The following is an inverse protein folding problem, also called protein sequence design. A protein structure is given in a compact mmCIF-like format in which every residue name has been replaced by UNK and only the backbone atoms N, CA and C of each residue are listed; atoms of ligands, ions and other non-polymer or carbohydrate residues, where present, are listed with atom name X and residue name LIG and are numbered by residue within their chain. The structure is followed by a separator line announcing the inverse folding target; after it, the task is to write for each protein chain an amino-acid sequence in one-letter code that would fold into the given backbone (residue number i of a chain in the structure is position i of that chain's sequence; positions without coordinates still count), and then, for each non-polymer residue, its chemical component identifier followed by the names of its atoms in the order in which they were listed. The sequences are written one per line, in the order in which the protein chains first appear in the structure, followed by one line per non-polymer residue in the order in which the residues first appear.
data_IF_345683204158
#
_entry.id   IF_345683204158
#
_cell.length_a   1.000
_cell.length_b   1.000
_cell.length_c   1.000
_cell.angle_alpha   90.00
_cell.angle_beta   90.00
_cell.angle_gamma   90.00
#
_symmetry.space_group_name_H-M   'P 1'
#
loop_
_entity.id
_entity.type
_entity.pdbx_description
1 polymer ?
#
# COMPACT_ATOMS: atom_id res chain seq x y z
N UNK A 1 -77.32 41.10 10.85
CA UNK A 1 -78.83 40.97 10.89
C UNK A 1 -79.10 42.25 11.92
N UNK A 2 -79.86 43.06 11.82
CA UNK A 2 -80.41 44.51 12.24
C UNK A 2 -79.75 45.77 12.07
N UNK A 3 -80.48 46.21 10.96
CA UNK A 3 -80.19 47.93 10.95
C UNK A 3 -80.37 48.00 9.81
N UNK A 4 -81.29 48.13 9.09
CA UNK A 4 -82.57 49.08 7.94
C UNK A 4 -83.58 48.76 8.22
N UNK A 5 -83.91 50.04 8.73
CA UNK A 5 -85.40 50.27 8.52
C UNK A 5 -85.61 51.49 9.85
N UNK A 6 -85.25 52.62 9.12
CA UNK A 6 -85.43 54.03 9.56
C UNK A 6 -85.90 54.79 8.24
N UNK A 7 -87.34 54.46 7.96
CA UNK A 7 -88.05 55.23 7.03
C UNK A 7 -88.34 56.03 7.85
N UNK A 8 -88.24 57.22 7.39
CA UNK A 8 -88.49 58.57 7.64
C UNK A 8 -90.64 58.78 7.35
N UNK A 9 -90.88 58.54 8.72
CA UNK A 9 -92.07 58.63 8.63
C UNK A 9 -92.34 60.54 8.52
N UNK A 10 -92.67 60.67 7.09
CA UNK A 10 -93.24 62.01 6.53
C UNK A 10 -94.16 62.37 7.28
N UNK A 11 -94.20 63.39 8.29
CA UNK A 11 -94.83 63.84 9.05
C UNK A 11 -96.19 64.90 8.16
N UNK A 12 -96.65 64.27 7.81
CA UNK A 12 -97.73 65.34 6.96
C UNK A 12 -99.11 65.68 8.23
N UNK A 13 -98.63 66.86 8.21
CA UNK A 13 -99.56 67.80 9.15
C UNK A 13 -100.72 68.76 8.49
N UNK A 14 -102.20 68.02 8.01
CA UNK A 14 -102.95 68.93 7.58
C UNK A 14 -103.56 70.22 8.34
N UNK A 15 -102.97 71.27 8.20
CA UNK A 15 -103.39 72.51 9.01
C UNK A 15 -103.99 72.98 8.44
N UNK A 16 -105.86 72.77 8.96
CA UNK A 16 -106.49 73.60 8.67
C UNK A 16 -106.84 74.69 8.46
N UNK A 17 -106.77 75.99 7.76
CA UNK A 17 -106.73 77.74 8.12
C UNK A 17 -105.31 77.81 8.98
N UNK A 18 -104.44 77.68 9.06
CA UNK A 18 -102.62 77.77 9.78
C UNK A 18 -102.38 79.32 9.94
N UNK A 19 -102.01 79.83 11.36
CA UNK A 19 -101.66 80.61 11.21
C UNK A 19 -100.23 80.97 11.27
N UNK A 20 -99.62 82.60 11.00
CA UNK A 20 -98.12 82.69 11.19
C UNK A 20 -97.15 82.22 12.15
N UNK A 21 -98.14 81.66 13.71
CA UNK A 21 -97.48 80.99 14.42
C UNK A 21 -96.96 79.85 14.19
N UNK A 22 -98.26 78.94 13.81
CA UNK A 22 -98.45 77.56 13.50
C UNK A 22 -96.96 77.33 12.20
N UNK A 23 -96.94 77.81 11.44
CA UNK A 23 -96.06 78.20 10.30
C UNK A 23 -94.45 78.37 10.93
N UNK A 24 -94.26 79.31 11.88
CA UNK A 24 -92.78 79.40 12.83
C UNK A 24 -92.50 78.25 13.40
N UNK A 25 -93.30 77.44 14.28
CA UNK A 25 -92.93 76.32 15.09
C UNK A 25 -92.75 75.14 13.91
N UNK A 26 -93.01 74.95 12.63
CA UNK A 26 -92.97 74.02 12.07
C UNK A 26 -91.21 74.23 11.22
N UNK A 27 -91.30 75.44 10.98
CA UNK A 27 -89.84 76.23 10.68
C UNK A 27 -88.94 76.27 11.46
N UNK A 28 -88.92 76.42 13.37
CA UNK A 28 -88.19 75.83 14.03
C UNK A 28 -88.10 74.40 14.08
N UNK A 29 -88.91 73.96 13.84
CA UNK A 29 -88.76 72.51 14.42
C UNK A 29 -88.00 71.61 12.97
N UNK A 30 -87.92 72.02 11.58
CA UNK A 30 -87.28 71.65 10.39
C UNK A 30 -85.75 72.07 10.72
N UNK A 31 -85.84 73.64 11.11
CA UNK A 31 -84.37 74.02 11.32
C UNK A 31 -83.58 72.82 12.45
N UNK A 32 -84.22 72.63 13.40
CA UNK A 32 -83.71 71.52 14.32
C UNK A 32 -83.36 70.53 13.53
N UNK A 33 -84.35 69.75 12.79
CA UNK A 33 -83.51 68.55 12.06
C UNK A 33 -82.89 68.39 11.21
N UNK A 34 -82.80 69.88 10.70
CA UNK A 34 -81.36 70.24 9.60
C UNK A 34 -80.33 70.27 10.18
N UNK A 35 -80.19 71.28 12.17
CA UNK A 35 -78.99 71.02 12.38
C UNK A 35 -78.39 69.65 13.00
N UNK A 36 -79.54 68.65 13.45
CA UNK A 36 -79.27 67.27 13.49
C UNK A 36 -78.41 66.44 12.80
N UNK A 37 -79.24 66.78 11.50
CA UNK A 37 -78.74 66.13 10.40
C UNK A 37 -77.79 66.46 9.50
N UNK A 38 -77.19 67.47 9.61
CA UNK A 38 -75.53 68.59 9.14
C UNK A 38 -74.96 67.50 10.94
N UNK A 39 -75.04 67.79 11.81
CA UNK A 39 -74.26 66.89 13.15
C UNK A 39 -73.77 65.90 12.86
N UNK A 40 -75.04 64.87 12.28
CA UNK A 40 -74.86 63.29 12.12
C UNK A 40 -73.67 63.03 10.49
N UNK A 41 -73.70 64.06 9.43
CA UNK A 41 -73.08 64.18 8.63
C UNK A 41 -71.85 64.31 7.97
N UNK A 42 -71.34 65.50 9.71
CA UNK A 42 -70.20 65.65 9.86
C UNK A 42 -69.43 64.61 10.74
N UNK A 43 -70.49 63.86 11.60
CA UNK A 43 -69.74 62.41 12.09
C UNK A 43 -69.38 60.99 10.75
N UNK A 44 -70.18 61.08 10.16
CA UNK A 44 -70.10 60.28 8.65
C UNK A 44 -68.94 61.07 8.19
N UNK A 45 -69.08 61.62 8.13
CA UNK A 45 -67.59 62.09 7.13
C UNK A 45 -66.14 62.25 8.00
N UNK A 46 -66.32 62.34 9.16
CA UNK A 46 -65.07 62.13 9.90
C UNK A 46 -64.51 60.78 9.75
N UNK A 47 -65.61 59.62 10.20
CA UNK A 47 -65.81 58.00 10.12
C UNK A 47 -65.13 57.62 8.91
N UNK A 48 -65.53 58.07 7.90
CA UNK A 48 -65.38 57.60 6.59
C UNK A 48 -63.67 58.10 6.27
N UNK A 49 -63.30 59.52 6.39
CA UNK A 49 -62.16 59.83 6.76
C UNK A 49 -61.06 58.71 7.20
N UNK A 50 -61.23 58.55 8.74
CA UNK A 50 -60.67 57.51 8.97
C UNK A 50 -60.79 56.51 8.72
N UNK A 51 -61.55 55.59 7.84
CA UNK A 51 -62.05 54.31 7.44
C UNK A 51 -61.19 54.30 6.12
N UNK A 52 -60.72 55.69 5.62
CA UNK A 52 -59.98 55.46 4.01
C UNK A 52 -58.00 55.41 4.39
N UNK A 53 -58.07 56.27 5.68
CA UNK A 53 -57.04 55.93 6.33
C UNK A 53 -56.48 54.72 6.51
N UNK A 54 -57.23 53.94 7.64
CA UNK A 54 -56.89 52.75 7.92
C UNK A 54 -56.75 51.61 6.42
N UNK A 55 -57.58 51.54 5.40
CA UNK A 55 -57.72 51.08 4.09
C UNK A 55 -56.56 51.45 3.54
N UNK A 56 -55.65 52.44 3.51
CA UNK A 56 -54.50 52.51 2.90
C UNK A 56 -53.56 52.34 3.53
N UNK A 57 -52.98 52.29 4.71
CA UNK A 57 -52.29 51.17 6.11
C UNK A 57 -52.55 49.75 5.93
N UNK A 58 -53.26 48.92 5.36
CA UNK A 58 -54.10 47.43 5.32
C UNK A 58 -53.60 47.50 3.29
N UNK A 59 -53.61 48.31 2.63
CA UNK A 59 -53.16 48.13 1.07
C UNK A 59 -51.32 47.97 1.08
N UNK A 60 -50.94 49.20 2.06
CA UNK A 60 -49.71 49.10 2.20
C UNK A 60 -48.97 47.98 2.83
N UNK A 61 -49.92 47.32 3.66
CA UNK A 61 -49.15 45.70 4.49
C UNK A 61 -49.48 44.95 3.12
N UNK A 62 -50.42 44.86 2.49
CA UNK A 62 -50.72 43.53 1.43
C UNK A 62 -49.52 43.62 0.79
N UNK A 63 -48.69 45.03 0.46
CA UNK A 63 -47.96 44.78 -0.80
C UNK A 63 -46.51 44.52 -0.40
N UNK A 64 -45.97 44.96 1.21
CA UNK A 64 -44.92 44.31 1.56
C UNK A 64 -45.34 42.67 1.60
N UNK A 65 -46.18 42.43 2.21
CA UNK A 65 -46.79 40.69 2.26
C UNK A 65 -46.54 39.95 1.05
N UNK A 66 -46.80 40.61 -0.18
CA UNK A 66 -47.18 40.64 -1.33
C UNK A 66 -44.90 40.32 -1.79
N UNK A 67 -44.75 40.89 -1.29
CA UNK A 67 -43.08 40.96 -1.58
C UNK A 67 -42.07 40.36 -0.86
N UNK A 68 -42.81 39.86 0.55
CA UNK A 68 -42.24 38.77 1.09
C UNK A 68 -42.79 37.54 0.64
N UNK A 69 -43.38 37.22 0.18
CA UNK A 69 -43.97 36.18 -0.44
C UNK A 69 -42.98 35.57 -1.64
N UNK A 70 -42.57 36.63 -2.88
CA UNK A 70 -42.16 36.38 -3.79
C UNK A 70 -40.90 36.12 -3.62
N UNK A 71 -39.98 36.76 -2.48
CA UNK A 71 -39.04 36.50 -1.67
C UNK A 71 -38.54 34.99 -1.63
N UNK A 72 -39.59 34.77 -0.07
CA UNK A 72 -39.71 33.13 -0.37
C UNK A 72 -40.25 31.86 -0.95
N UNK A 73 -40.69 32.72 -2.13
CA UNK A 73 -41.09 31.43 -3.28
C UNK A 73 -39.57 31.22 -4.05
N UNK A 74 -38.62 32.55 -4.03
CA UNK A 74 -37.56 32.33 -4.74
C UNK A 74 -36.70 31.38 -4.06
N UNK A 75 -36.33 32.00 -2.74
CA UNK A 75 -35.78 31.28 -1.82
C UNK A 75 -36.04 29.09 -1.81
N UNK A 76 -37.20 29.44 -1.96
CA UNK A 76 -37.64 27.73 -2.22
C UNK A 76 -37.20 27.26 -3.47
N UNK A 77 -37.18 27.95 -4.45
CA UNK A 77 -36.27 27.49 -5.66
C UNK A 77 -34.86 27.23 -6.25
N UNK A 78 -34.49 28.19 -5.10
CA UNK A 78 -33.24 27.95 -4.79
C UNK A 78 -32.47 26.55 -4.17
N UNK A 79 -33.47 26.36 -2.84
CA UNK A 79 -33.49 25.19 -2.17
C UNK A 79 -34.11 23.73 -2.92
N UNK A 80 -34.71 23.74 -3.61
CA UNK A 80 -35.08 22.66 -4.42
C UNK A 80 -34.35 22.23 -5.75
N UNK A 81 -33.49 23.50 -6.25
CA UNK A 81 -32.08 22.77 -7.07
C UNK A 81 -30.84 22.49 -6.29
N UNK A 82 -30.86 22.92 -5.28
CA UNK A 82 -29.67 22.18 -4.00
C UNK A 82 -29.87 20.83 -3.72
N UNK A 83 -32.09 20.89 -3.58
CA UNK A 83 -32.26 19.00 -2.81
C UNK A 83 -31.64 18.28 -4.32
N UNK A 84 -32.33 18.96 -5.72
CA UNK A 84 -31.98 17.77 -6.74
C UNK A 84 -30.47 17.56 -7.60
N UNK A 85 -29.22 18.26 -7.04
CA UNK A 85 -28.14 18.62 -6.95
C UNK A 85 -27.85 17.17 -5.89
N UNK A 86 -28.19 17.27 -4.75
CA UNK A 86 -27.54 17.05 -3.59
C UNK A 86 -28.31 14.92 -3.73
N UNK A 87 -29.42 14.98 -4.61
CA UNK A 87 -29.84 13.84 -4.66
C UNK A 87 -28.88 13.28 -6.35
N UNK A 88 -28.43 14.05 -7.07
CA UNK A 88 -27.57 13.56 -7.73
C UNK A 88 -26.17 12.75 -7.80
N UNK A 89 -25.80 13.75 -6.58
CA UNK A 89 -23.88 13.77 -6.18
C UNK A 89 -24.77 12.13 -5.15
N UNK A 90 -25.79 12.04 -4.39
CA UNK A 90 -25.70 10.66 -3.62
C UNK A 90 -26.09 9.47 -4.69
N UNK A 91 -26.64 9.59 -5.79
CA UNK A 91 -26.70 8.39 -6.60
C UNK A 91 -25.22 8.37 -7.01
N UNK A 92 -24.44 9.34 -7.47
CA UNK A 92 -23.39 8.91 -7.53
C UNK A 92 -22.27 8.39 -7.23
N UNK A 93 -22.18 8.95 -5.55
CA UNK A 93 -21.42 8.33 -4.10
C UNK A 93 -21.95 6.62 -4.00
N UNK A 94 -23.38 6.22 -4.29
CA UNK A 94 -23.53 4.76 -4.59
C UNK A 94 -23.45 4.13 -5.67
N UNK A 95 -23.37 4.65 -7.07
CA UNK A 95 -22.72 3.99 -8.02
C UNK A 95 -20.91 3.36 -7.53
N UNK A 96 -20.59 4.69 -7.20
CA UNK A 96 -19.27 4.21 -6.48
C UNK A 96 -18.71 3.12 -5.49
N UNK A 97 -19.76 2.97 -4.42
CA UNK A 97 -19.89 1.89 -3.10
C UNK A 97 -20.14 0.52 -3.82
N UNK A 98 -20.75 0.82 -4.58
CA UNK A 98 -21.25 -0.29 -5.54
C UNK A 98 -20.09 -1.44 -6.33
N UNK A 99 -19.47 -0.51 -7.26
CA UNK A 99 -17.94 -0.63 -7.45
C UNK A 99 -16.79 -1.08 -6.35
N UNK A 100 -16.67 -0.09 -5.43
CA UNK A 100 -15.81 -0.53 -4.30
C UNK A 100 -16.36 -1.82 -3.94
N UNK A 101 -17.49 -2.37 -3.77
CA UNK A 101 -17.93 -3.40 -2.77
C UNK A 101 -17.74 -5.03 -3.81
N UNK A 102 -17.63 -4.57 -5.37
CA UNK A 102 -16.79 -5.70 -6.03
C UNK A 102 -15.66 -5.72 -6.51
N UNK A 103 -15.05 -4.51 -6.32
CA UNK A 103 -13.51 -4.77 -5.97
C UNK A 103 -13.12 -5.41 -4.72
N UNK A 104 -13.59 -4.80 -3.51
CA UNK A 104 -13.16 -5.93 -2.68
C UNK A 104 -13.81 -7.63 -2.52
N UNK A 105 -14.45 -7.74 -3.24
CA UNK A 105 -14.77 -9.35 -3.99
C UNK A 105 -14.11 -9.62 -4.26
N UNK A 106 -13.28 -9.24 -5.26
CA UNK A 106 -12.32 -9.68 -6.14
C UNK A 106 -10.75 -9.89 -5.34
N UNK A 107 -10.28 -8.48 -4.86
CA UNK A 107 -9.38 -8.73 -3.50
C UNK A 107 -9.45 -10.07 -2.68
N UNK A 108 -10.56 -9.86 -2.27
CA UNK A 108 -10.84 -11.23 -1.22
C UNK A 108 -10.44 -12.99 -1.90
N UNK A 109 -10.82 -12.58 -2.76
CA UNK A 109 -10.63 -14.20 -3.40
C UNK A 109 -9.39 -13.89 -3.90
N UNK A 110 -8.68 -13.32 -4.79
CA UNK A 110 -7.18 -13.18 -5.02
C UNK A 110 -6.07 -13.59 -3.96
N UNK A 111 -6.60 -13.08 -2.66
CA UNK A 111 -6.06 -13.54 -1.06
C UNK A 111 -6.57 -15.05 -0.56
N UNK A 112 -7.75 -14.79 -1.00
CA UNK A 112 -7.58 -16.72 -0.55
C UNK A 112 -7.00 -17.42 -1.86
N UNK A 113 -6.39 -17.58 -2.99
CA UNK A 113 -5.78 -17.88 -3.71
C UNK A 113 -4.52 -17.79 -3.55
N UNK A 114 -4.09 -16.52 -3.13
CA UNK A 114 -2.70 -16.76 -2.45
C UNK A 114 -2.26 -17.40 -1.08
N UNK A 115 -3.39 -17.51 -0.22
CA UNK A 115 -3.18 -18.08 0.84
C UNK A 115 -2.97 -19.55 0.79
N UNK A 116 -3.87 -20.30 -0.29
CA UNK A 116 -3.63 -21.42 -0.56
C UNK A 116 -2.27 -22.22 -1.28
N UNK A 117 -1.99 -21.07 -2.09
CA UNK A 117 0.02 -21.11 -2.93
C UNK A 117 0.88 -21.05 -1.85
N UNK A 118 0.47 -20.63 -0.98
CA UNK A 118 1.39 -20.09 0.55
C UNK A 118 1.58 -21.69 1.11
N UNK A 119 -0.03 -22.00 1.45
CA UNK A 119 0.00 -23.38 1.97
C UNK A 119 1.26 -24.40 1.54
N UNK A 120 1.00 -24.56 0.08
CA UNK A 120 1.61 -25.58 -0.98
C UNK A 120 2.90 -25.57 -0.83
N UNK A 121 3.52 -24.46 -0.63
CA UNK A 121 4.67 -23.89 -0.88
C UNK A 121 5.29 -24.51 0.52
N UNK A 122 4.85 -24.44 1.65
CA UNK A 122 4.81 -24.94 2.94
C UNK A 122 4.92 -26.04 3.13
N UNK A 123 4.29 -26.68 2.53
CA UNK A 123 4.13 -28.65 2.49
C UNK A 123 5.68 -29.03 1.65
N UNK A 124 5.35 -28.30 0.56
CA UNK A 124 6.70 -28.58 -0.30
C UNK A 124 8.13 -28.38 0.28
N UNK A 125 8.34 -26.85 1.31
CA UNK A 125 9.14 -26.82 2.09
C UNK A 125 9.69 -28.00 3.07
N UNK A 126 7.98 -28.39 3.51
CA UNK A 126 8.60 -29.31 4.68
C UNK A 126 8.77 -30.73 3.75
N UNK A 127 8.20 -31.00 2.97
CA UNK A 127 8.90 -31.97 2.28
C UNK A 127 10.54 -32.27 2.08
N UNK A 128 11.19 -31.00 0.80
CA UNK A 128 12.44 -30.86 0.84
C UNK A 128 13.25 -30.92 1.95
N UNK A 129 12.69 -30.61 3.63
CA UNK A 129 13.63 -30.58 4.60
C UNK A 129 13.68 -31.48 5.41
N UNK A 130 12.89 -32.75 5.49
CA UNK A 130 12.60 -34.21 5.35
C UNK A 130 13.98 -34.73 4.14
N UNK A 131 13.62 -34.34 2.91
CA UNK A 131 14.55 -34.79 2.17
C UNK A 131 15.89 -34.77 2.58
N UNK A 132 16.14 -34.04 2.92
CA UNK A 132 17.79 -33.03 3.52
C UNK A 132 18.26 -33.57 4.74
N UNK A 133 17.25 -34.29 5.18
CA UNK A 133 17.56 -34.72 6.24
C UNK A 133 17.89 -36.21 6.53
N UNK A 134 17.05 -36.85 5.42
CA UNK A 134 17.42 -38.03 5.07
C UNK A 134 18.55 -38.27 4.27
N UNK A 135 18.99 -37.71 3.65
CA UNK A 135 20.66 -37.46 2.76
C UNK A 135 21.43 -37.13 3.97
N UNK A 136 21.18 -36.42 4.77
CA UNK A 136 22.06 -35.86 5.93
C UNK A 136 22.81 -37.60 6.53
N UNK A 137 21.16 -38.15 6.88
CA UNK A 137 21.65 -39.64 7.60
C UNK A 137 22.39 -40.38 6.94
N UNK A 138 22.10 -40.59 5.81
CA UNK A 138 22.78 -41.42 4.43
C UNK A 138 24.35 -40.83 3.99
N UNK A 139 24.16 -39.67 4.71
CA UNK A 139 25.88 -39.20 4.40
C UNK A 139 26.93 -39.52 5.52
N UNK A 140 26.02 -39.64 6.92
CA UNK A 140 26.76 -40.05 7.82
C UNK A 140 27.25 -41.69 7.67
N UNK A 141 26.26 -42.03 7.65
CA UNK A 141 26.50 -43.77 7.06
C UNK A 141 27.53 -44.32 6.24
N UNK A 142 27.84 -43.57 5.49
CA UNK A 142 28.69 -43.82 4.32
C UNK A 142 29.74 -43.46 4.47
N UNK A 143 29.87 -42.01 5.60
CA UNK A 143 31.20 -41.88 6.16
C UNK A 143 31.93 -42.81 7.67
N UNK A 144 30.42 -43.36 8.07
CA UNK A 144 31.05 -44.33 8.87
C UNK A 144 31.53 -45.85 8.56
N UNK A 145 31.03 -46.15 7.44
CA UNK A 145 31.41 -47.10 6.42
C UNK A 145 32.78 -47.08 5.56
N UNK A 146 33.23 -46.10 5.11
CA UNK A 146 34.34 -45.53 4.61
C UNK A 146 35.34 -45.57 5.94
N UNK A 147 35.38 -44.96 6.45
CA UNK A 147 36.25 -44.93 7.51
C UNK A 147 36.58 -46.03 8.01
N UNK A 148 35.47 -47.43 8.56
CA UNK A 148 35.57 -48.49 8.76
C UNK A 148 36.80 -49.25 7.95
N UNK A 149 36.31 -48.89 6.42
CA UNK A 149 37.10 -49.19 5.30
C UNK A 149 38.52 -49.38 5.55
N UNK A 150 38.59 -47.71 5.48
CA UNK A 150 40.05 -47.26 5.73
C UNK A 150 41.29 -47.84 6.55
N UNK A 151 40.41 -47.78 7.63
CA UNK A 151 40.98 -48.67 9.50
C UNK A 151 41.18 -50.19 8.67
N UNK A 152 40.58 -51.29 7.76
CA UNK A 152 40.90 -52.31 7.41
C UNK A 152 42.35 -51.71 6.56
N UNK A 153 42.00 -51.68 5.67
CA UNK A 153 43.35 -51.32 4.58
C UNK A 153 44.40 -50.93 5.93
N UNK A 154 44.70 -50.08 6.44
CA UNK A 154 45.48 -49.56 7.27
C UNK A 154 46.00 -50.57 7.77
N UNK A 155 45.67 -51.31 8.66
CA UNK A 155 45.97 -52.57 9.44
C UNK A 155 46.46 -53.83 8.49
N UNK A 156 46.10 -53.94 7.44
CA UNK A 156 46.88 -54.95 6.30
C UNK A 156 47.82 -54.45 5.82
N UNK A 157 48.47 -52.62 5.62
CA UNK A 157 49.76 -52.20 4.88
C UNK A 157 50.78 -52.21 5.93
N UNK A 158 50.36 -52.00 7.61
CA UNK A 158 51.21 -52.32 8.42
C UNK A 158 51.75 -53.56 8.96
N UNK A 159 50.92 -54.74 8.51
CA UNK A 159 51.75 -55.85 8.69
C UNK A 159 52.10 -56.08 7.63
N UNK A 160 52.50 -55.67 6.86
CA UNK A 160 53.65 -56.09 5.15
C UNK A 160 54.62 -55.04 5.46
N UNK A 161 54.78 -54.20 6.30
CA UNK A 161 56.23 -52.90 6.72
C UNK A 161 57.04 -53.69 7.88
N UNK A 162 56.98 -54.89 7.85
CA UNK A 162 58.41 -55.51 8.58
C UNK A 162 59.29 -56.36 8.01
N UNK A 163 60.56 -56.04 6.86
CA UNK A 163 61.29 -55.89 6.70
C UNK A 163 61.81 -55.83 5.00
N UNK A 164 62.57 -55.10 4.69
CA UNK A 164 63.30 -55.06 3.86
C UNK A 164 64.35 -53.75 4.26
N UNK A 165 65.79 -53.55 4.19
CA UNK A 165 66.31 -52.40 4.54
C UNK A 165 66.99 -51.74 2.72
N UNK A 166 65.51 -51.73 2.14
CA UNK A 166 65.49 -50.66 0.57
C UNK A 166 65.60 -49.33 1.06
N UNK A 167 66.83 -48.74 0.26
CA UNK A 167 67.10 -47.32 -0.23
C UNK A 167 66.33 -46.75 -0.46
N UNK A 168 65.51 -45.93 -0.42
CA UNK A 168 64.31 -45.42 -1.34
C UNK A 168 64.81 -43.79 -1.86
N UNK A 169 66.15 -43.42 -0.37
CA UNK A 169 66.47 -42.10 -0.68
C UNK A 169 68.30 -42.06 -0.19
N UNK A 170 68.98 -40.85 -0.96
CA UNK A 170 69.91 -40.80 -0.74
C UNK A 170 70.32 -40.55 1.02
N UNK A 171 68.90 -40.36 1.49
CA UNK A 171 68.98 -39.73 2.69
C UNK A 171 69.22 -40.72 3.78
N UNK A 172 68.99 -41.90 3.38
CA UNK A 172 69.34 -43.47 4.00
C UNK A 172 70.76 -43.77 3.85
N UNK A 173 71.25 -43.12 2.88
CA UNK A 173 72.95 -43.67 2.11
C UNK A 173 73.83 -43.40 3.02
N UNK A 174 74.53 -44.05 4.14
CA UNK A 174 76.44 -43.88 4.89
C UNK A 174 76.87 -44.35 4.16
N UNK A 175 77.92 -43.73 3.84
CA UNK A 175 78.81 -43.69 3.05
C UNK A 175 80.47 -43.00 3.81
N UNK A 176 81.54 -43.94 3.59
CA UNK A 176 83.04 -43.14 3.85
C UNK A 176 83.06 -42.02 2.92
N UNK A 177 82.62 -42.48 1.67
CA UNK A 177 82.97 -41.92 0.66
C UNK A 177 82.11 -39.85 0.62
N UNK A 178 82.67 -39.07 0.50
CA UNK A 178 81.77 -37.62 0.04
C UNK A 178 80.90 -38.28 -0.89
N UNK A 179 80.74 -38.82 -2.09
CA UNK A 179 80.13 -39.11 -2.97
C UNK A 179 80.09 -40.76 -3.56
N UNK A 180 78.78 -40.80 -3.10
CA UNK A 180 78.46 -42.54 -3.91
C UNK A 180 77.53 -43.24 -4.70
N UNK A 181 77.71 -44.09 -5.52
CA UNK A 181 76.79 -43.95 -6.63
C UNK A 181 75.91 -45.41 -6.00
N UNK A 182 74.56 -45.27 -5.58
CA UNK A 182 73.58 -46.18 -5.48
C UNK A 182 72.67 -46.38 -6.42
N UNK A 183 71.59 -47.80 -6.27
CA UNK A 183 70.54 -48.24 -6.86
C UNK A 183 69.61 -47.81 -5.63
N UNK A 184 68.62 -47.13 -5.92
CA UNK A 184 67.10 -46.78 -5.38
C UNK A 184 66.39 -47.91 -5.31
N UNK A 185 65.62 -47.89 -4.44
CA UNK A 185 64.35 -48.95 -3.94
C UNK A 185 63.66 -48.52 -5.43
N UNK A 186 63.71 -47.73 -6.60
CA UNK A 186 63.11 -47.42 -8.03
C UNK A 186 63.07 -48.17 -8.98
N UNK A 187 65.04 -48.63 -8.17
CA UNK A 187 65.56 -49.19 -10.09
C UNK A 187 66.43 -48.27 -10.22
N UNK A 188 66.57 -46.88 -10.08
CA UNK A 188 67.09 -45.54 -10.80
C UNK A 188 68.70 -45.91 -10.04
N UNK A 189 69.88 -45.84 -10.57
CA UNK A 189 70.99 -45.66 -10.58
C UNK A 189 71.42 -43.79 -9.87
N UNK A 190 71.80 -43.18 -8.71
CA UNK A 190 71.58 -42.26 -8.71
C UNK A 190 73.38 -42.12 -8.07
N UNK A 191 73.64 -40.92 -8.27
CA UNK A 191 75.13 -40.20 -7.57
C UNK A 191 74.55 -39.57 -5.68
N UNK A 192 74.90 -40.16 -4.81
CA UNK A 192 74.25 -39.55 -3.83
C UNK A 192 75.56 -38.63 -3.13
N UNK A 193 75.41 -37.47 -2.34
CA UNK A 193 76.37 -36.39 -1.81
C UNK A 193 76.03 -36.92 -0.14
N UNK A 194 77.10 -37.07 0.27
CA UNK A 194 77.01 -38.26 1.85
C UNK A 194 77.77 -37.52 2.93
N UNK A 195 77.78 -36.14 2.16
CA UNK A 195 78.64 -34.93 3.39
C UNK A 195 78.05 -33.67 3.02
N UNK A 196 77.87 -33.44 2.25
CA UNK A 196 78.25 -31.63 1.75
C UNK A 196 76.39 -31.32 2.60
N UNK A 197 76.49 -30.41 3.51
CA UNK A 197 75.36 -29.91 3.73
C UNK A 197 74.51 -31.26 4.70
N UNK A 198 75.46 -31.89 5.69
CA UNK A 198 74.87 -32.96 6.11
C UNK A 198 74.29 -34.48 5.48
N UNK A 199 74.50 -34.25 4.30
CA UNK A 199 74.12 -35.57 3.24
C UNK A 199 72.99 -35.61 2.70
N UNK A 200 72.98 -36.91 2.20
CA UNK A 200 71.60 -37.06 1.66
C UNK A 200 71.29 -36.75 0.34
N UNK A 201 72.00 -35.83 -0.32
CA UNK A 201 71.51 -35.38 -1.97
C UNK A 201 71.78 -35.96 -2.96
N UNK A 202 70.82 -36.16 -3.33
CA UNK A 202 71.06 -36.53 -5.14
C UNK A 202 71.71 -35.77 -6.13
N UNK A 203 72.52 -35.88 -6.94
CA UNK A 203 72.91 -35.15 -7.37
C UNK A 203 72.33 -35.05 -9.11
N UNK A 204 71.46 -34.83 -9.69
CA UNK A 204 70.72 -34.43 -10.47
C UNK A 204 71.74 -34.11 -11.69
N UNK A 205 72.83 -32.96 -11.84
CA UNK A 205 73.74 -32.35 -12.62
C UNK A 205 74.87 -32.24 -12.10
N UNK A 206 76.38 -32.68 -12.96
CA UNK A 206 77.24 -31.83 -12.17
C UNK A 206 78.39 -31.48 -13.33
N UNK A 207 79.22 -30.99 -13.38
CA UNK A 207 80.31 -30.36 -13.89
C UNK A 207 81.66 -29.99 -13.18
N UNK A 208 82.63 -30.47 -14.26
CA UNK A 208 83.73 -30.43 -13.74
C UNK A 208 84.77 -29.99 -14.08
N UNK A 209 84.77 -30.28 -15.54
CA UNK A 209 86.27 -30.23 -16.25
C UNK A 209 86.02 -29.52 -17.32
N UNK A 210 83.94 -29.92 -18.22
CA UNK A 210 83.81 -29.30 -19.44
C UNK A 210 84.31 -30.49 -20.57
N UNK A 211 84.87 -31.71 -19.79
CA UNK A 211 85.05 -32.89 -21.01
C UNK A 211 83.65 -33.68 -21.44
N UNK A 212 82.43 -33.02 -21.03
CA UNK A 212 81.21 -33.90 -21.21
C UNK A 212 80.63 -32.60 -22.26
N UNK A 213 80.22 -32.66 -23.66
CA UNK A 213 79.21 -31.99 -24.47
C UNK A 213 77.58 -32.11 -23.94
N UNK A 214 77.43 -30.64 -23.45
CA UNK A 214 76.12 -30.27 -22.71
C UNK A 214 75.30 -29.89 -23.94
N UNK A 215 75.67 -29.49 -25.06
CA UNK A 215 74.73 -28.90 -26.18
C UNK A 215 74.05 -30.62 -26.73
N UNK A 216 73.19 -30.92 -26.50
CA UNK A 216 72.57 -32.35 -27.01
C UNK A 216 71.20 -31.72 -26.93
N UNK A 217 70.48 -32.89 -27.98
CA UNK A 217 68.98 -33.34 -28.16
C UNK A 217 68.17 -33.52 -26.73
N UNK A 218 66.87 -33.29 -27.46
CA UNK A 218 65.71 -33.30 -26.35
C UNK A 218 66.04 -35.20 -25.44
N UNK A 219 66.10 -35.78 -26.33
CA UNK A 219 66.33 -37.60 -26.43
C UNK A 219 67.51 -37.54 -25.40
N UNK A 220 68.75 -37.11 -25.42
CA UNK A 220 69.71 -37.56 -24.71
C UNK A 220 69.46 -36.71 -23.37
N UNK A 221 68.92 -35.31 -23.26
CA UNK A 221 68.16 -35.10 -21.78
C UNK A 221 67.43 -35.69 -20.92
N UNK A 222 66.31 -36.38 -21.81
CA UNK A 222 64.95 -37.49 -21.08
C UNK A 222 65.83 -38.83 -20.76
N UNK A 223 66.47 -38.93 -21.44
CA UNK A 223 67.33 -40.26 -20.97
C UNK A 223 68.66 -40.38 -19.95
N UNK A 224 69.11 -39.21 -20.50
CA UNK A 224 70.45 -38.68 -19.00
C UNK A 224 71.86 -39.21 -20.06
N UNK A 225 72.82 -38.53 -20.24
CA UNK A 225 73.89 -38.48 -20.50
C UNK A 225 74.99 -38.26 -19.84
N UNK A 226 76.29 -38.38 -20.48
CA UNK A 226 77.49 -38.35 -19.42
C UNK A 226 77.97 -39.89 -18.13
N UNK A 227 78.51 -39.71 -17.56
CA UNK A 227 79.22 -40.69 -17.01
C UNK A 227 79.44 -40.25 -15.43
N UNK A 228 78.78 -40.70 -13.91
CA UNK A 228 79.08 -40.63 -13.05
C UNK A 228 80.42 -40.18 -12.25
N UNK A 229 81.76 -40.96 -13.04
CA UNK A 229 82.76 -40.22 -13.22
C UNK A 229 83.77 -39.61 -13.99
N UNK A 230 83.37 -38.82 -14.82
CA UNK A 230 83.49 -38.02 -16.00
C UNK A 230 82.72 -36.80 -15.70
N UNK A 231 83.06 -35.39 -15.48
CA UNK A 231 82.58 -34.08 -15.52
C UNK A 231 83.25 -32.98 -16.04
#
# INVERSE_FOLDING_TARGET
DGRAERLSEMLILTVVSPTVDDLVKVVEKLLGQVDGDTKHIQENNQSIKNIKEELKIKEQNIISITADLNSTQQIISIIKEDITQNQQNISSIKEDLIINQENLKNVKEDFNIQQRNILSLEKDFHTHQQNISNFQENLEIVLSNFSTALMEVKNQTDKERKGDNQITSCRDVTSKDDRVVVTLASGLKVMCDTKTDGGGWIIFQRRINGNVDFYRGWKEYRDGFGSFLVG
#
